data_IF_896765357610
#
_entry.id   IF_896765357610
#
_cell.length_a   1.000
_cell.length_b   1.000
_cell.length_c   1.000
_cell.angle_alpha   90.00
_cell.angle_beta   90.00
_cell.angle_gamma   90.00
#
_symmetry.space_group_name_H-M   'P 1'
#
loop_
_entity.id
_entity.type
_entity.pdbx_description
1 polymer ?
#
# COMPACT_ATOMS: atom_id res chain seq x y z
N UNK A 1 21.05 -19.73 -9.91
CA UNK A 1 21.09 -19.56 -9.20
C UNK A 1 20.10 -18.00 -8.85
N UNK A 2 19.06 -17.33 -9.09
CA UNK A 2 18.98 -15.97 -9.14
C UNK A 2 17.87 -15.78 -7.88
N UNK A 3 18.65 -16.20 -6.53
CA UNK A 3 17.56 -15.53 -5.29
C UNK A 3 17.89 -14.55 -5.33
N UNK A 4 16.98 -13.35 -6.09
CA UNK A 4 16.90 -11.82 -5.58
C UNK A 4 16.80 -12.07 -4.15
N UNK A 5 17.76 -11.31 -3.62
CA UNK A 5 17.26 -10.75 -1.66
C UNK A 5 16.55 -9.23 -2.41
N UNK A 6 15.08 -10.08 -2.10
CA UNK A 6 13.74 -9.18 -2.48
C UNK A 6 13.66 -9.18 -0.87
N UNK A 7 14.25 -7.91 0.08
CA UNK A 7 14.04 -8.34 1.42
C UNK A 7 12.71 -7.92 1.08
N UNK A 8 12.07 -8.81 2.34
CA UNK A 8 10.86 -9.24 2.77
C UNK A 8 10.50 -7.41 3.03
N UNK A 9 9.72 -6.58 2.18
CA UNK A 9 9.65 -5.64 2.47
C UNK A 9 8.21 -5.60 3.37
N UNK A 10 8.19 -4.90 4.50
CA UNK A 10 6.40 -4.77 5.25
C UNK A 10 5.65 -4.24 4.50
N UNK A 11 4.51 -4.43 4.20
CA UNK A 11 3.57 -3.76 3.93
C UNK A 11 1.94 -3.33 5.03
N UNK A 12 1.68 -2.54 4.19
CA UNK A 12 0.97 -1.65 5.21
C UNK A 12 -0.44 -1.79 4.60
N UNK A 13 -1.82 -2.23 4.55
CA UNK A 13 -3.13 -1.30 4.09
C UNK A 13 -3.50 -0.47 5.06
N UNK A 14 -3.65 0.68 4.75
CA UNK A 14 -4.41 2.07 4.72
C UNK A 14 -5.04 2.42 4.28
N UNK A 15 -6.44 2.45 5.04
CA UNK A 15 -7.79 3.11 4.95
C UNK A 15 -8.27 4.36 5.34
N UNK A 16 -8.08 4.95 3.93
CA UNK A 16 -8.48 6.52 4.65
C UNK A 16 -10.07 6.76 4.49
N UNK A 17 -10.63 7.08 5.66
CA UNK A 17 -11.86 7.68 5.77
C UNK A 17 -12.36 8.25 6.44
N UNK A 18 -13.22 9.02 5.06
CA UNK A 18 -13.68 10.52 4.85
C UNK A 18 -15.22 10.21 4.90
N UNK A 19 -15.60 11.15 4.75
CA UNK A 19 -17.36 11.80 4.19
C UNK A 19 -18.06 11.23 3.42
N UNK A 20 -17.41 10.41 2.51
CA UNK A 20 -18.25 9.85 1.30
C UNK A 20 -18.34 8.46 1.68
N UNK A 21 -19.30 7.71 0.40
CA UNK A 21 -19.67 6.68 0.99
C UNK A 21 -19.05 5.40 1.59
N UNK A 22 -17.27 5.29 0.27
CA UNK A 22 -16.67 4.68 0.15
C UNK A 22 -15.39 4.78 0.98
N UNK A 23 -14.75 3.89 2.21
CA UNK A 23 -13.22 4.48 2.21
C UNK A 23 -12.44 4.03 1.04
N UNK A 24 -11.30 4.95 0.75
CA UNK A 24 -10.07 4.22 -0.26
C UNK A 24 -9.03 3.50 0.63
N UNK A 25 -8.91 2.36 -0.09
CA UNK A 25 -7.59 1.59 0.47
C UNK A 25 -6.45 1.61 -0.24
N UNK A 26 -5.35 1.53 0.27
CA UNK A 26 -3.76 1.20 -0.25
C UNK A 26 -3.08 0.50 0.26
N UNK A 27 -2.15 0.08 0.16
CA UNK A 27 -1.36 -0.55 0.06
C UNK A 27 0.50 -0.14 -0.15
N UNK A 28 1.03 0.39 1.04
CA UNK A 28 2.18 1.10 1.33
C UNK A 28 3.01 0.26 1.76
N UNK A 29 4.61 0.80 1.74
CA UNK A 29 6.10 0.17 2.48
C UNK A 29 5.79 0.96 3.82
N UNK A 30 6.28 0.08 4.54
CA UNK A 30 6.49 0.47 6.40
C UNK A 30 6.71 2.24 6.11
N UNK A 31 7.95 2.39 5.00
CA UNK A 31 8.52 3.97 5.24
C UNK A 31 7.53 4.89 4.58
N UNK A 32 6.26 4.94 3.35
CA UNK A 32 5.47 5.49 3.28
C UNK A 32 4.00 5.97 4.53
N UNK A 33 4.17 5.05 5.36
CA UNK A 33 3.25 5.58 6.52
C UNK A 33 2.84 6.48 7.41
N UNK A 34 3.98 7.20 7.20
CA UNK A 34 4.11 8.81 7.48
C UNK A 34 3.58 9.50 6.67
N UNK A 35 3.77 9.50 5.87
CA UNK A 35 3.65 10.27 4.86
C UNK A 35 1.78 10.28 4.45
N UNK A 36 1.10 8.68 4.57
CA UNK A 36 -0.11 8.36 4.28
C UNK A 36 -0.87 9.15 5.63
N UNK A 37 -0.56 9.40 6.57
CA UNK A 37 -1.22 10.02 7.51
C UNK A 37 -1.02 11.49 7.90
N UNK A 38 0.32 12.11 7.06
CA UNK A 38 0.35 13.47 7.27
C UNK A 38 -1.22 13.72 6.22
N UNK A 39 -1.01 13.70 4.96
CA UNK A 39 -1.92 13.28 4.22
C UNK A 39 -3.63 13.31 4.82
N UNK A 40 -3.81 11.93 5.22
CA UNK A 40 -4.85 12.62 5.74
C UNK A 40 -5.12 13.30 6.81
N UNK A 41 -4.14 13.70 7.77
CA UNK A 41 -4.30 15.51 8.57
C UNK A 41 -4.15 16.50 7.88
N UNK A 42 -3.74 16.86 6.61
CA UNK A 42 -4.02 17.95 5.87
C UNK A 42 -5.43 17.81 4.90
N UNK A 43 -5.66 16.70 5.09
CA UNK A 43 -7.19 16.64 4.50
C UNK A 43 -8.45 16.01 5.77
N UNK A 44 -8.15 16.19 7.05
CA UNK A 44 -9.42 16.01 7.74
C UNK A 44 -9.45 14.97 7.88
N UNK A 45 -8.83 14.04 7.48
CA UNK A 45 -9.46 12.38 7.38
C UNK A 45 -9.15 11.73 8.33
N UNK A 46 -9.80 10.38 9.05
CA UNK A 46 -9.37 9.58 9.94
C UNK A 46 -8.78 8.31 8.78
N UNK A 47 -7.80 7.78 9.47
CA UNK A 47 -6.90 6.75 8.92
C UNK A 47 -7.07 5.65 9.68
N UNK A 48 -6.93 4.59 9.14
CA UNK A 48 -6.77 2.96 9.53
C UNK A 48 -5.75 2.30 9.18
N UNK A 49 -4.63 2.18 9.65
CA UNK A 49 -3.70 1.45 9.68
C UNK A 49 -3.44 0.06 10.13
N UNK A 50 -3.23 -1.25 8.97
CA UNK A 50 -3.16 -2.71 9.24
C UNK A 50 -1.94 -3.13 8.73
N UNK A 51 -1.46 -4.32 9.10
CA UNK A 51 -0.14 -4.80 8.49
C UNK A 51 -0.45 -6.02 7.02
N UNK A 52 -0.19 -6.31 6.72
CA UNK A 52 -0.82 -7.07 5.75
C UNK A 52 0.16 -8.45 5.78
N UNK A 53 -1.32 -9.41 6.04
CA UNK A 53 -0.82 -10.72 6.38
C UNK A 53 0.59 -11.75 5.65
N UNK A 54 0.11 -11.38 4.15
CA UNK A 54 0.43 -11.85 3.09
C UNK A 54 1.92 -10.65 2.19
N UNK A 55 2.89 -11.70 1.71
CA UNK A 55 3.55 -10.51 0.92
C UNK A 55 2.95 -10.55 -0.21
N UNK A 56 1.99 -8.98 -0.37
CA UNK A 56 1.80 -8.78 -1.83
C UNK A 56 2.66 -9.12 -3.12
N UNK A 57 2.37 -10.35 -3.77
CA UNK A 57 2.46 -10.09 -4.89
C UNK A 57 2.36 -9.93 -5.54
N UNK A 58 3.97 -8.53 -6.10
CA UNK A 58 3.40 -7.59 -6.69
C UNK A 58 3.35 -7.86 -8.36
N UNK A 59 1.95 -7.66 -8.65
CA UNK A 59 1.01 -7.74 -9.62
C UNK A 59 2.74 -7.72 -10.75
N UNK A 60 2.92 -8.53 -11.03
CA UNK A 60 3.63 -8.44 -12.33
C UNK A 60 2.66 -7.73 -13.90
N UNK A 61 3.43 -6.45 -14.08
CA UNK A 61 2.37 -5.63 -15.32
C UNK A 61 3.13 -7.25 -16.62
N UNK A 62 1.90 -7.61 -16.44
CA UNK A 62 2.88 -8.32 -17.77
C UNK A 62 3.33 -7.21 -19.24
N UNK A 63 4.13 -7.63 -18.79
CA UNK A 63 4.77 -7.04 -20.44
C UNK A 63 3.77 -7.52 -22.02
N UNK A 64 3.86 -6.42 -22.85
CA UNK A 64 3.17 -6.16 -24.03
C UNK A 64 3.76 -7.51 -24.49
N UNK A 65 2.91 -8.60 -24.69
CA UNK A 65 3.21 -9.62 -25.59
C UNK A 65 2.57 -9.10 -26.79
N UNK A 66 3.13 -8.25 -27.64
CA UNK A 66 2.79 -7.78 -29.38
C UNK A 66 3.08 -9.24 -30.08
N UNK A 67 2.51 -10.16 -30.46
CA UNK A 67 3.16 -10.91 -32.06
C UNK A 67 1.31 -11.02 -32.93
#
# INVERSE_FOLDING_TARGET
MTSRNQRAVQLYEIAFLGTGPEPEVRTVEAGEVAAAIEYAGEHGMQVRVRPCRRPVEKSRTKEEDAS
#
